data_IF_727942126505
#
_entry.id   IF_727942126505
#
_cell.length_a   1.000
_cell.length_b   1.000
_cell.length_c   1.000
_cell.angle_alpha   90.00
_cell.angle_beta   90.00
_cell.angle_gamma   90.00
#
_symmetry.space_group_name_H-M   'P 1'
#
loop_
_entity.id
_entity.type
_entity.pdbx_description
1 polymer ?
#
# COMPACT_ATOMS: atom_id res chain seq x y z
N UNK A 1 -18.99 -15.32 -1.00
CA UNK A 1 -19.07 -14.07 -1.39
C UNK A 1 -18.88 -13.32 -0.43
N UNK A 2 -19.99 -13.44 0.87
CA UNK A 2 -19.46 -11.92 2.07
C UNK A 2 -18.38 -11.91 2.76
N UNK A 3 -17.93 -13.56 3.34
CA UNK A 3 -16.18 -13.02 3.22
C UNK A 3 -15.32 -12.49 2.54
N UNK A 4 -15.07 -12.78 1.40
CA UNK A 4 -14.43 -11.73 0.19
C UNK A 4 -14.24 -10.24 0.08
N UNK A 5 -15.86 -10.51 -0.18
CA UNK A 5 -15.92 -8.96 0.42
C UNK A 5 -15.87 -7.82 1.65
N UNK A 6 -15.52 -8.45 2.74
CA UNK A 6 -15.20 -7.86 4.00
C UNK A 6 -13.72 -8.10 3.62
N UNK A 7 -13.19 -8.99 3.48
CA UNK A 7 -11.59 -8.78 2.98
C UNK A 7 -11.21 -7.72 2.03
N UNK A 8 -11.93 -7.69 0.90
CA UNK A 8 -11.62 -6.67 -0.46
C UNK A 8 -11.44 -4.82 0.73
N UNK A 9 -12.50 -5.18 1.20
CA UNK A 9 -12.94 -3.75 1.89
C UNK A 9 -11.65 -3.50 3.02
N UNK A 10 -11.44 -4.60 4.26
CA UNK A 10 -10.14 -3.72 4.69
C UNK A 10 -8.75 -3.90 3.57
N UNK A 11 -9.07 -4.67 2.43
CA UNK A 11 -7.48 -4.29 1.66
C UNK A 11 -7.59 -2.47 1.13
N UNK A 12 -9.06 -2.40 0.89
CA UNK A 12 -8.95 -0.95 0.39
C UNK A 12 -8.04 -0.07 1.53
N UNK A 13 -8.29 -0.01 2.97
CA UNK A 13 -7.44 0.28 3.91
C UNK A 13 -6.25 0.94 3.78
N UNK A 14 -5.42 -0.14 2.99
CA UNK A 14 -3.92 -0.04 2.50
C UNK A 14 -3.96 0.58 1.33
N UNK A 15 -4.76 0.19 0.08
CA UNK A 15 -4.62 1.08 -1.46
C UNK A 15 -4.57 2.30 -1.17
N UNK A 16 -6.07 2.99 -0.84
CA UNK A 16 -6.21 4.07 -0.91
C UNK A 16 -5.13 5.07 -0.11
N UNK A 17 -4.46 5.13 1.37
CA UNK A 17 -3.28 5.63 1.91
C UNK A 17 -1.93 5.44 0.65
N UNK A 18 -1.70 4.06 0.40
CA UNK A 18 -0.57 3.85 -0.75
C UNK A 18 -0.59 5.06 -1.78
N UNK A 19 -1.85 5.29 -2.76
CA UNK A 19 -2.63 5.78 -3.46
C UNK A 19 -1.99 7.12 -3.34
N UNK A 20 -2.73 7.88 -2.13
CA UNK A 20 -2.44 9.28 -1.65
C UNK A 20 -1.27 9.07 -1.20
N UNK A 21 -0.67 9.17 -0.55
CA UNK A 21 1.32 8.40 -0.25
C UNK A 21 2.06 8.92 -1.62
N UNK A 22 2.04 8.45 -2.41
CA UNK A 22 1.98 8.02 -3.91
C UNK A 22 2.24 9.48 -4.51
N UNK A 23 0.69 10.21 -4.46
CA UNK A 23 0.19 11.16 -5.25
C UNK A 23 1.42 12.50 -4.41
N UNK A 24 1.23 12.34 -3.29
CA UNK A 24 2.14 13.58 -2.47
C UNK A 24 3.70 13.31 -2.55
N UNK A 25 4.08 12.24 -2.66
CA UNK A 25 5.42 12.08 -2.82
C UNK A 25 5.76 12.82 -4.01
N UNK A 26 4.69 12.36 -5.45
CA UNK A 26 5.53 13.07 -6.72
C UNK A 26 5.15 14.46 -6.26
N UNK A 27 4.35 15.08 -5.72
CA UNK A 27 4.09 16.45 -5.68
C UNK A 27 5.61 16.91 -4.97
N UNK A 28 6.06 16.23 -3.80
CA UNK A 28 7.52 16.65 -3.32
C UNK A 28 8.63 16.86 -4.43
N UNK A 29 8.67 15.65 -5.65
CA UNK A 29 9.63 15.36 -6.85
C UNK A 29 9.20 16.66 -7.36
N UNK A 30 8.00 17.27 -8.11
CA UNK A 30 7.58 17.46 -9.05
C UNK A 30 7.71 19.27 -8.12
N UNK A 31 7.44 19.84 -6.98
CA UNK A 31 7.23 20.58 -6.74
C UNK A 31 8.27 21.53 -5.54
N UNK A 32 8.99 20.71 -4.89
CA UNK A 32 9.82 20.42 -4.20
C UNK A 32 9.69 22.06 -3.29
N UNK A 33 8.38 22.51 -3.13
CA UNK A 33 8.14 23.09 -1.93
C UNK A 33 8.02 22.77 -0.83
N UNK A 34 8.72 23.28 0.51
CA UNK A 34 7.93 23.27 1.88
C UNK A 34 6.40 22.71 2.30
N UNK A 35 5.28 23.18 1.13
CA UNK A 35 3.90 23.23 1.37
C UNK A 35 3.83 21.59 0.74
N UNK A 36 4.65 20.90 0.03
CA UNK A 36 4.42 19.82 -1.08
C UNK A 36 5.17 18.54 0.22
N UNK A 37 6.27 19.15 1.43
CA UNK A 37 7.22 18.39 1.90
C UNK A 37 6.20 17.98 2.59
N UNK A 38 5.36 18.80 3.79
CA UNK A 38 4.49 19.41 5.04
C UNK A 38 3.53 18.53 4.57
N UNK A 39 2.58 17.89 3.31
CA UNK A 39 1.37 17.32 2.95
C UNK A 39 1.83 16.02 2.86
N UNK A 40 3.26 15.76 1.94
CA UNK A 40 3.81 14.36 2.46
C UNK A 40 4.19 13.65 3.60
N UNK A 41 4.50 14.37 4.80
CA UNK A 41 4.96 13.68 6.05
C UNK A 41 3.85 13.99 6.98
N UNK A 42 2.90 14.83 6.69
CA UNK A 42 1.50 14.66 7.30
C UNK A 42 0.82 13.65 7.13
N UNK A 43 0.71 13.08 5.54
CA UNK A 43 0.37 11.97 5.43
C UNK A 43 0.87 10.57 5.91
N UNK A 44 2.37 10.51 5.77
CA UNK A 44 3.12 9.78 6.05
C UNK A 44 3.13 9.32 7.68
N UNK A 45 2.95 10.17 7.98
CA UNK A 45 3.13 10.03 10.04
C UNK A 45 1.60 9.33 10.26
N UNK A 46 0.47 9.78 9.88
CA UNK A 46 -0.83 9.52 10.29
C UNK A 46 -1.23 8.03 9.41
N UNK A 47 -0.20 7.47 8.52
CA UNK A 47 -0.45 6.48 7.15
C UNK A 47 1.23 5.66 7.32
N UNK A 48 1.75 5.70 8.66
CA UNK A 48 3.03 4.73 8.77
C UNK A 48 2.87 3.51 7.27
N UNK A 49 3.98 3.82 6.42
CA UNK A 49 3.93 2.63 5.66
C UNK A 49 4.92 1.28 6.01
N UNK A 50 5.67 1.40 6.97
CA UNK A 50 6.75 0.21 7.67
C UNK A 50 5.06 -0.68 8.31
N UNK A 51 4.55 0.33 9.02
CA UNK A 51 3.63 -1.09 9.55
C UNK A 51 2.47 -1.25 8.71
N UNK A 52 1.86 -0.81 7.33
CA UNK A 52 1.38 -0.97 6.59
C UNK A 52 1.83 -2.52 5.33
N UNK A 53 3.06 -2.30 5.15
CA UNK A 53 3.86 -3.35 5.25
C UNK A 53 4.17 -4.68 5.89
N UNK A 54 4.09 -4.66 7.47
CA UNK A 54 3.98 -5.58 8.01
C UNK A 54 2.62 -6.04 8.23
N UNK A 55 1.35 -5.09 8.19
CA UNK A 55 0.16 -5.86 7.91
C UNK A 55 -0.17 -6.20 6.62
N UNK A 56 0.39 -5.68 5.64
CA UNK A 56 0.06 -6.40 4.59
C UNK A 56 0.81 -7.70 4.23
N UNK A 57 2.18 -8.09 4.20
CA UNK A 57 3.46 -9.03 4.56
C UNK A 57 2.21 -10.15 5.41
N UNK A 58 1.68 -9.90 6.94
CA UNK A 58 1.30 -11.16 7.62
C UNK A 58 0.11 -11.42 7.24
N UNK A 59 -1.31 -10.45 6.35
CA UNK A 59 -2.40 -10.62 5.56
C UNK A 59 -1.92 -12.33 4.46
N UNK A 60 -0.79 -11.84 3.57
CA UNK A 60 -0.66 -12.44 2.94
C UNK A 60 0.29 -14.15 2.89
N UNK A 61 0.82 -14.22 4.14
CA UNK A 61 1.12 -15.45 4.99
C UNK A 61 -0.18 -15.99 5.18
N UNK A 62 -1.03 -15.42 5.44
CA UNK A 62 -2.17 -16.34 6.18
C UNK A 62 -2.97 -17.22 4.73
N UNK A 63 -2.53 -18.24 5.05
CA UNK A 63 -3.26 -19.03 3.73
C UNK A 63 -4.85 -18.94 3.85
N UNK A 64 -5.68 -19.15 4.10
CA UNK A 64 -7.19 -19.53 3.87
C UNK A 64 -8.17 -18.33 4.37
N UNK A 65 -7.68 -17.44 5.16
CA UNK A 65 -8.43 -16.89 6.06
C UNK A 65 -8.20 -14.70 5.33
N UNK A 66 -7.41 -14.48 5.85
CA UNK A 66 -7.47 -13.05 5.34
C UNK A 66 -6.40 -12.41 4.01
N UNK A 67 -5.99 -13.62 3.32
CA UNK A 67 -4.57 -13.12 2.28
C UNK A 67 -6.07 -12.73 1.04
N UNK A 68 -5.79 -11.33 0.48
CA UNK A 68 -6.32 -10.88 -0.38
C UNK A 68 -6.55 -12.22 -1.58
N UNK A 69 -5.65 -12.35 -2.00
CA UNK A 69 -5.17 -13.31 -3.22
C UNK A 69 -5.92 -14.32 -3.66
N UNK A 70 -5.94 -14.99 -2.29
CA UNK A 70 -6.82 -16.76 -2.17
C UNK A 70 -8.19 -16.03 -1.88
N UNK A 71 -8.62 -15.23 -1.35
CA UNK A 71 -9.97 -14.58 -1.29
C UNK A 71 -10.52 -14.81 -2.57
N UNK A 72 -9.73 -13.63 -3.88
CA UNK A 72 -10.37 -13.01 -4.86
C UNK A 72 -10.41 -14.61 -6.18
N UNK A 73 -9.52 -15.58 -5.73
CA UNK A 73 -9.08 -16.35 -6.35
C UNK A 73 -9.99 -17.48 -6.52
N UNK A 74 -10.95 -17.89 -5.04
CA UNK A 74 -12.07 -18.39 -4.35
C UNK A 74 -13.25 -17.86 -5.15
N UNK A 75 -13.05 -16.30 -5.01
CA UNK A 75 -14.35 -15.92 -5.39
C UNK A 75 -14.43 -15.64 -7.11
N UNK A 76 -13.62 -15.70 -7.43
CA UNK A 76 -13.40 -16.68 -9.05
C UNK A 76 -13.49 -18.12 -9.57
N UNK A 77 -15.02 -17.81 -9.73
CA UNK A 77 -15.21 -19.20 -10.58
C UNK A 77 -14.21 -20.18 -11.00
N UNK A 78 -13.79 -19.79 -11.78
CA UNK A 78 -12.60 -20.10 -13.29
C UNK A 78 -11.49 -19.97 -12.62
N UNK A 79 -11.36 -19.61 -11.48
CA UNK A 79 -9.74 -19.33 -11.20
C UNK A 79 -8.46 -18.63 -11.78
N UNK A 80 -9.22 -17.72 -12.57
CA UNK A 80 -8.26 -17.28 -14.41
C UNK A 80 -7.34 -16.87 -13.74
N UNK A 81 -6.12 -17.17 -14.44
CA UNK A 81 -4.63 -16.50 -14.48
C UNK A 81 -4.84 -14.94 -14.77
N UNK A 82 -5.91 -14.15 -15.21
CA UNK A 82 -6.22 -12.76 -15.27
C UNK A 82 -6.68 -12.54 -13.85
N UNK A 83 -7.26 -13.17 -12.62
CA UNK A 83 -7.78 -12.36 -11.34
C UNK A 83 -6.38 -12.98 -10.68
N UNK A 84 -5.60 -13.84 -10.90
CA UNK A 84 -4.39 -13.89 -10.14
C UNK A 84 -3.52 -13.15 -10.30
N UNK A 85 -2.95 -12.43 -11.47
CA UNK A 85 -2.10 -11.60 -11.85
C UNK A 85 -2.99 -10.27 -11.51
N UNK A 86 -4.07 -9.71 -11.99
CA UNK A 86 -4.50 -8.35 -11.28
C UNK A 86 -4.34 -8.32 -9.90
N UNK A 87 -4.63 -9.24 -8.98
CA UNK A 87 -4.61 -9.02 -7.38
C UNK A 87 -2.94 -9.41 -7.37
N UNK A 88 -2.21 -9.72 -7.54
CA UNK A 88 -0.84 -9.84 -7.83
C UNK A 88 0.40 -8.61 -7.87
N UNK A 89 -0.65 -8.24 -9.30
CA UNK A 89 0.03 -6.88 -9.46
C UNK A 89 -0.37 -5.83 -8.32
N UNK A 90 -1.73 -5.80 -8.13
CA UNK A 90 -2.32 -4.06 -6.90
C UNK A 90 -1.32 -4.38 -5.31
N UNK A 91 -0.98 -5.94 -5.05
CA UNK A 91 -0.71 -5.89 -3.59
C UNK A 91 0.52 -5.74 -4.15
N UNK A 92 1.56 -6.12 -4.94
CA UNK A 92 2.71 -5.45 -5.27
C UNK A 92 2.91 -4.15 -5.19
N UNK A 93 1.96 -3.13 -6.44
CA UNK A 93 2.23 -1.88 -6.48
C UNK A 93 1.81 -1.14 -4.98
N UNK A 94 0.77 -1.82 -4.19
CA UNK A 94 0.76 -1.52 -2.90
C UNK A 94 2.32 -1.31 -2.11
N UNK A 95 3.01 -2.44 -2.03
CA UNK A 95 4.21 -2.58 -1.00
C UNK A 95 5.25 -1.70 -2.05
N UNK A 96 5.13 -1.49 -2.95
CA UNK A 96 6.36 -1.06 -3.71
C UNK A 96 5.98 0.52 -3.20
N UNK A 97 4.57 1.16 -3.29
CA UNK A 97 4.44 2.46 -3.16
C UNK A 97 4.77 3.07 -1.51
N UNK A 98 4.41 1.78 -1.19
CA UNK A 98 5.14 1.92 0.78
C UNK A 98 6.40 1.61 1.07
N UNK A 99 6.63 1.41 0.61
CA UNK A 99 8.31 0.65 0.61
C UNK A 99 9.33 2.14 0.16
N UNK A 100 8.65 2.79 -1.31
CA UNK A 100 9.47 3.38 -1.86
C UNK A 100 9.09 4.90 -0.59
N UNK A 101 8.21 5.16 -0.21
CA UNK A 101 7.06 6.33 0.48
C UNK A 101 8.40 6.04 2.13
N UNK A 102 8.64 4.82 2.17
CA UNK A 102 9.43 4.78 3.99
C UNK A 102 10.50 5.25 3.34
N UNK A 103 10.91 4.74 2.26
CA UNK A 103 13.03 4.81 1.90
C UNK A 103 12.82 6.73 1.49
N UNK A 104 12.11 6.85 1.11
CA UNK A 104 12.12 8.38 0.65
C UNK A 104 12.01 8.89 1.72
N UNK A 105 10.86 9.49 2.56
CA UNK A 105 10.80 9.83 3.93
C UNK A 105 12.26 9.56 4.90
N UNK A 106 12.69 8.30 4.86
CA UNK A 106 13.87 8.08 5.84
C UNK A 106 15.07 9.18 5.21
N UNK A 107 15.30 9.08 3.77
CA UNK A 107 16.09 9.87 3.31
C UNK A 107 16.06 11.41 3.15
N UNK A 108 14.67 11.76 3.38
CA UNK A 108 14.03 13.31 4.09
C UNK A 108 14.76 13.72 5.08
N UNK A 109 14.50 13.08 6.56
CA UNK A 109 14.82 13.31 7.60
C UNK A 109 16.44 13.01 7.62
N UNK A 110 17.15 12.08 7.29
CA UNK A 110 18.42 11.97 7.46
C UNK A 110 19.45 12.99 6.87
N UNK A 111 18.75 13.85 6.13
CA UNK A 111 19.50 15.40 5.71
C UNK A 111 19.06 16.19 6.21
N UNK A 112 18.50 16.48 7.52
CA UNK A 112 17.96 16.99 8.64
C UNK A 112 18.60 16.93 9.81
N UNK A 113 19.32 16.36 9.80
CA UNK A 113 20.41 15.59 11.03
C UNK A 113 22.11 16.12 10.50
N UNK A 114 22.04 17.17 9.41
CA UNK A 114 23.49 17.23 9.64
C UNK A 114 23.23 19.17 9.25
#
# INVERSE_FOLDING_TARGET
LKKFKKNQHKFQNFIVPASAQFDFLRGVIKYQTRESIDLFKNHYEKHDPAHAIVKISKRLSHQNTTNPIVGAMTADELRTKKTLEKWTTCVNNTLTTMHMSYLFFEGLDGRNVS
#
